data_IF_108593958035
#
_entry.id   IF_108593958035
#
_cell.length_a   1.000
_cell.length_b   1.000
_cell.length_c   1.000
_cell.angle_alpha   90.00
_cell.angle_beta   90.00
_cell.angle_gamma   90.00
#
_symmetry.space_group_name_H-M   'P 1'
#
loop_
_entity.id
_entity.type
_entity.pdbx_description
1 polymer ?
#
# COMPACT_ATOMS: atom_id res chain seq x y z
N UNK A 1 -6.34 -12.20 23.35
CA UNK A 1 -4.66 -12.18 21.97
C UNK A 1 -5.21 -13.33 20.86
N UNK A 2 -4.54 -13.45 19.97
CA UNK A 2 -5.12 -13.86 18.53
C UNK A 2 -4.11 -15.18 18.55
N UNK A 3 -5.11 -16.29 18.44
CA UNK A 3 -4.52 -17.83 18.17
C UNK A 3 -4.08 -17.81 16.73
N UNK A 4 -2.92 -18.65 16.57
CA UNK A 4 -2.27 -18.81 15.00
C UNK A 4 -3.48 -19.60 13.91
N UNK A 5 -4.28 -20.17 15.00
CA UNK A 5 -5.52 -20.98 14.40
C UNK A 5 -6.34 -20.04 13.47
N UNK A 6 -6.80 -19.08 14.01
CA UNK A 6 -7.56 -18.19 13.28
C UNK A 6 -6.60 -16.92 12.98
N UNK A 7 -5.46 -16.91 12.25
CA UNK A 7 -4.56 -15.81 11.14
C UNK A 7 -5.22 -15.73 9.79
N UNK A 8 -5.48 -14.48 10.01
CA UNK A 8 -6.13 -13.83 8.53
C UNK A 8 -4.53 -12.78 8.00
N UNK A 9 -5.14 -12.46 6.91
CA UNK A 9 -4.23 -11.72 6.15
C UNK A 9 -4.43 -10.36 6.47
N UNK A 10 -3.76 -9.26 7.06
CA UNK A 10 -3.89 -8.04 7.20
C UNK A 10 -3.73 -8.14 8.93
N UNK A 11 -4.13 -9.00 9.65
CA UNK A 11 -3.85 -9.14 11.19
C UNK A 11 -2.58 -8.37 11.19
N UNK A 12 -2.23 -7.71 12.37
CA UNK A 12 -1.28 -7.18 13.20
C UNK A 12 -0.86 -7.57 14.09
N UNK A 13 -0.22 -7.65 14.99
CA UNK A 13 0.41 -8.95 16.37
C UNK A 13 1.80 -8.22 16.87
N UNK A 14 1.48 -8.59 17.96
CA UNK A 14 3.24 -8.64 18.56
C UNK A 14 3.87 -9.72 18.83
N UNK A 15 4.80 -9.96 18.42
CA UNK A 15 5.66 -11.11 18.24
C UNK A 15 7.56 -10.58 18.35
N UNK A 16 7.45 -11.22 19.95
CA UNK A 16 8.89 -10.98 20.20
C UNK A 16 9.55 -10.00 20.69
N UNK A 17 8.40 -9.03 20.84
CA UNK A 17 8.57 -7.12 20.88
C UNK A 17 8.69 -6.83 20.13
N UNK A 18 8.05 -6.94 18.59
CA UNK A 18 8.20 -6.61 17.17
C UNK A 18 6.93 -6.07 16.50
N UNK A 19 6.20 -5.26 15.95
CA UNK A 19 4.86 -5.22 15.34
C UNK A 19 5.53 -5.68 14.01
N UNK A 20 4.46 -7.16 13.76
CA UNK A 20 3.88 -7.76 12.23
C UNK A 20 2.92 -7.64 11.97
N UNK A 21 2.60 -7.79 10.68
CA UNK A 21 1.48 -8.05 10.02
C UNK A 21 1.55 -9.55 8.95
N UNK A 22 0.40 -10.19 9.89
CA UNK A 22 0.05 -11.15 8.44
C UNK A 22 -0.05 -10.94 6.94
N UNK A 23 0.58 -11.16 6.28
CA UNK A 23 0.42 -11.12 4.61
C UNK A 23 -0.06 -12.51 3.96
N UNK A 24 1.13 -13.47 4.50
CA UNK A 24 0.15 -14.75 3.95
C UNK A 24 0.34 -15.95 5.21
N UNK A 25 -0.47 -16.64 5.00
CA UNK A 25 -1.00 -17.69 5.74
C UNK A 25 -1.35 -19.23 5.29
N UNK A 26 -0.77 -20.14 5.83
CA UNK A 26 -1.33 -21.94 5.31
C UNK A 26 -1.83 -22.72 6.42
N UNK A 27 -2.89 -23.33 6.58
CA UNK A 27 -2.85 -24.13 7.78
C UNK A 27 -2.86 -25.90 6.95
N UNK A 28 -1.46 -26.24 7.80
CA UNK A 28 -1.38 -27.62 6.79
C UNK A 28 -1.54 -28.73 8.29
N UNK A 29 -2.26 -29.47 7.69
CA UNK A 29 -3.23 -30.67 8.61
C UNK A 29 -2.06 -31.89 7.96
N UNK A 30 -1.10 -32.30 8.27
CA UNK A 30 0.00 -33.37 7.81
C UNK A 30 -0.74 -34.79 8.19
N UNK A 31 -0.48 -35.98 7.14
CA UNK A 31 -1.38 -36.76 7.75
C UNK A 31 -0.63 -37.89 8.72
N UNK A 32 0.76 -37.31 9.08
CA UNK A 32 1.31 -37.54 10.11
C UNK A 32 1.94 -36.31 10.73
N UNK A 33 1.48 -36.68 11.79
CA UNK A 33 2.12 -35.20 13.35
C UNK A 33 1.43 -34.04 13.61
N UNK A 34 1.51 -33.19 14.44
CA UNK A 34 0.53 -32.06 14.42
C UNK A 34 0.34 -31.12 13.39
N UNK A 35 -0.76 -30.39 13.54
CA UNK A 35 -1.15 -29.32 12.35
C UNK A 35 -0.19 -28.26 13.01
N UNK A 36 -0.35 -27.59 11.76
CA UNK A 36 0.40 -26.05 12.19
C UNK A 36 0.06 -25.62 10.80
N UNK A 37 0.77 -24.23 11.46
CA UNK A 37 0.34 -22.78 10.59
C UNK A 37 1.56 -22.05 10.12
N UNK A 38 1.41 -22.00 8.33
CA UNK A 38 3.09 -21.56 8.04
C UNK A 38 2.38 -20.01 7.82
N UNK A 39 3.19 -18.97 8.40
CA UNK A 39 2.83 -17.64 8.26
C UNK A 39 3.92 -17.19 7.05
N UNK A 40 3.54 -16.07 6.84
CA UNK A 40 4.81 -14.91 6.60
C UNK A 40 4.20 -13.75 7.05
N UNK A 41 5.25 -13.04 7.77
CA UNK A 41 5.19 -11.97 8.97
C UNK A 41 6.02 -10.71 8.24
N UNK A 42 5.38 -9.67 8.16
CA UNK A 42 5.90 -8.97 7.43
C UNK A 42 6.16 -7.83 8.82
N UNK A 43 7.42 -7.20 9.22
CA UNK A 43 8.02 -6.48 10.26
C UNK A 43 7.78 -4.96 9.82
N UNK A 44 6.24 -4.11 10.73
CA UNK A 44 5.57 -2.92 9.65
C UNK A 44 6.77 -1.81 10.02
N UNK A 45 7.69 -1.52 10.91
CA UNK A 45 8.67 -0.72 10.97
C UNK A 45 9.53 -0.97 10.03
N UNK A 46 10.21 -2.15 9.44
CA UNK A 46 11.56 -1.60 8.83
C UNK A 46 11.07 -2.62 8.05
N UNK A 47 9.96 -2.73 7.38
CA UNK A 47 9.45 -3.64 5.98
C UNK A 47 10.06 -5.02 5.86
N UNK A 48 10.51 -5.79 6.40
CA UNK A 48 11.34 -7.04 6.90
C UNK A 48 10.70 -8.38 6.73
N UNK A 49 10.45 -9.09 5.79
CA UNK A 49 9.76 -10.36 5.81
C UNK A 49 10.49 -11.89 5.97
N UNK A 50 9.45 -12.11 7.34
CA UNK A 50 9.86 -13.37 7.01
C UNK A 50 8.46 -14.50 7.53
N UNK A 51 9.08 -16.23 7.29
CA UNK A 51 8.40 -17.08 7.39
C UNK A 51 8.40 -17.60 8.86
N UNK A 52 7.70 -17.96 9.51
CA UNK A 52 7.55 -18.69 10.25
C UNK A 52 6.37 -19.67 10.98
N UNK A 53 6.46 -20.71 11.34
CA UNK A 53 5.80 -21.56 11.71
C UNK A 53 5.27 -21.83 12.91
N UNK A 54 4.00 -21.83 13.32
CA UNK A 54 3.35 -21.61 14.45
C UNK A 54 2.27 -22.56 14.78
N UNK A 55 2.60 -23.45 16.11
CA UNK A 55 0.97 -24.29 16.63
C UNK A 55 -0.30 -23.42 16.76
N UNK A 56 -1.44 -24.18 16.03
CA UNK A 56 -2.56 -23.63 16.05
C UNK A 56 -3.39 -22.88 17.55
N UNK A 57 -2.64 -23.38 18.54
CA UNK A 57 -2.90 -23.27 19.29
C UNK A 57 -2.11 -21.93 20.40
N UNK A 58 -0.82 -21.75 19.92
CA UNK A 58 -0.66 -20.51 20.02
C UNK A 58 -1.14 -19.29 19.69
N UNK A 59 -1.22 -18.24 20.87
CA UNK A 59 -1.13 -17.41 20.66
C UNK A 59 -0.90 -16.15 20.78
N UNK A 60 -0.89 -15.22 20.50
CA UNK A 60 0.05 -13.81 20.37
C UNK A 60 -1.19 -12.38 20.93
N UNK A 61 -0.62 -11.54 21.40
CA UNK A 61 -1.11 -10.32 21.63
C UNK A 61 -1.27 -9.32 20.25
N UNK A 62 -2.67 -9.01 20.24
CA UNK A 62 -2.82 -8.08 18.66
C UNK A 62 -2.11 -6.79 18.97
N UNK A 63 -1.57 -6.62 18.15
CA UNK A 63 -1.12 -4.83 17.97
C UNK A 63 -2.12 -4.04 17.49
N UNK A 64 -2.07 -2.89 18.65
CA UNK A 64 -3.12 -1.46 17.97
C UNK A 64 -2.56 -0.67 17.02
N UNK A 65 -3.03 -0.45 16.16
CA UNK A 65 -2.77 0.35 15.00
C UNK A 65 -3.40 1.43 14.96
N UNK A 66 -2.91 2.84 15.03
CA UNK A 66 -3.80 3.97 15.04
C UNK A 66 -3.79 4.31 13.50
N UNK A 67 -4.98 4.57 12.88
CA UNK A 67 -4.79 5.37 11.70
C UNK A 67 -5.63 6.69 11.63
N UNK A 68 -5.30 7.92 11.29
CA UNK A 68 -5.73 9.19 11.31
C UNK A 68 -5.51 9.76 10.00
N UNK A 69 -6.57 10.61 9.80
CA UNK A 69 -6.61 11.13 8.14
C UNK A 69 -5.75 12.32 8.29
N UNK A 70 -5.25 11.93 7.45
CA UNK A 70 -4.45 13.51 7.16
C UNK A 70 -4.10 13.44 5.82
N UNK A 71 -4.09 15.10 5.40
CA UNK A 71 -3.97 15.80 3.66
C UNK A 71 -2.75 16.04 3.59
N UNK A 72 -2.03 15.55 2.38
CA UNK A 72 -0.85 15.94 1.96
C UNK A 72 -0.62 17.27 1.27
N UNK A 73 0.21 17.75 1.63
CA UNK A 73 0.46 19.33 1.39
C UNK A 73 1.42 19.52 0.24
N UNK A 74 3.00 18.90 0.78
CA UNK A 74 3.85 19.13 -0.37
C UNK A 74 4.65 18.35 0.01
N UNK A 75 6.00 17.87 -1.59
CA UNK A 75 7.07 17.47 -1.00
C UNK A 75 8.16 18.46 -1.28
N UNK A 76 9.13 18.33 -0.20
CA UNK A 76 10.26 19.48 0.18
C UNK A 76 11.43 18.99 -0.27
N UNK A 77 11.39 17.89 -0.99
CA UNK A 77 12.53 17.07 -2.36
C UNK A 77 12.89 16.16 -1.45
N UNK A 78 13.06 16.23 0.26
CA UNK A 78 13.78 14.99 0.79
C UNK A 78 11.85 14.21 1.89
N UNK A 79 11.30 15.17 1.87
CA UNK A 79 10.27 14.52 3.17
C UNK A 79 8.57 14.99 2.60
N UNK A 80 8.10 13.94 2.87
CA UNK A 80 6.45 14.58 2.53
C UNK A 80 5.39 15.17 3.61
N UNK A 81 4.99 16.23 3.72
CA UNK A 81 4.44 16.91 4.54
C UNK A 81 3.00 17.03 4.51
N UNK A 82 2.64 16.68 5.75
CA UNK A 82 1.23 16.18 5.75
C UNK A 82 0.37 17.23 6.70
N UNK A 83 -0.46 17.65 7.22
CA UNK A 83 -1.16 17.93 7.84
C UNK A 83 -2.89 17.13 8.51
N UNK A 84 -3.34 17.28 9.98
CA UNK A 84 -4.03 16.99 10.50
C UNK A 84 -5.38 17.92 10.31
N UNK A 85 -6.57 17.51 9.68
CA UNK A 85 -7.42 18.61 8.85
C UNK A 85 -8.26 19.24 10.66
N UNK A 86 -8.01 18.08 11.60
CA UNK A 86 -8.92 18.31 13.28
C UNK A 86 -8.11 19.40 13.62
N UNK A 87 -6.43 18.56 13.67
CA UNK A 87 -5.87 19.41 14.96
C UNK A 87 -4.12 20.59 14.27
N UNK A 88 -4.43 20.12 13.16
CA UNK A 88 -3.59 21.66 12.23
C UNK A 88 -2.50 20.88 13.00
N UNK A 89 -2.18 20.12 13.32
CA UNK A 89 -0.97 19.56 13.38
C UNK A 89 -0.02 18.47 12.74
N UNK A 90 1.30 19.33 12.18
CA UNK A 90 1.77 18.73 10.88
C UNK A 90 3.18 17.88 11.23
N UNK A 91 3.05 16.85 10.18
CA UNK A 91 4.51 16.14 10.38
C UNK A 91 4.89 15.74 8.87
N UNK A 92 6.13 15.48 8.95
CA UNK A 92 7.17 15.07 7.48
C UNK A 92 7.53 13.45 8.09
N UNK A 93 7.30 12.93 6.80
CA UNK A 93 7.91 11.10 7.04
C UNK A 93 8.53 11.56 5.38
N UNK A 94 9.76 10.91 5.48
CA UNK A 94 10.62 10.55 4.43
C UNK A 94 10.97 9.86 3.33
N UNK A 95 11.05 10.34 2.10
CA UNK A 95 10.90 9.26 1.27
C UNK A 95 11.10 8.38 1.28
N UNK A 96 12.04 8.01 1.82
CA UNK A 96 12.71 6.45 1.82
C UNK A 96 11.67 5.35 2.16
N UNK A 97 10.80 6.35 3.40
CA UNK A 97 9.80 5.45 4.26
C UNK A 97 8.37 4.99 3.52
N UNK A 98 8.23 6.35 2.74
CA UNK A 98 6.41 6.00 1.90
C UNK A 98 6.76 6.60 0.50
N UNK A 99 7.94 6.21 -0.23
CA UNK A 99 7.90 6.52 -1.65
C UNK A 99 6.88 5.98 -2.42
N UNK A 100 6.71 4.77 -1.99
CA UNK A 100 5.81 3.49 -3.46
C UNK A 100 4.39 3.92 -2.70
N UNK A 101 4.17 4.34 -1.21
CA UNK A 101 2.96 4.40 -1.07
C UNK A 101 2.30 6.25 -1.54
N UNK A 102 3.25 7.07 -1.77
CA UNK A 102 2.79 8.21 -2.42
C UNK A 102 3.10 8.36 -3.58
N UNK A 103 3.28 7.31 -4.54
CA UNK A 103 3.64 7.28 -5.77
C UNK A 103 2.57 7.93 -6.62
N UNK A 104 1.35 7.86 -6.96
CA UNK A 104 -0.23 8.11 -7.11
C UNK A 104 -0.60 9.27 -6.26
N UNK A 105 -0.53 9.78 -5.21
CA UNK A 105 -0.68 10.40 -4.60
C UNK A 105 -0.29 11.91 -4.83
N UNK A 106 -1.34 12.70 -5.70
CA UNK A 106 -1.00 14.46 -5.54
C UNK A 106 -1.64 15.23 -4.14
N UNK A 107 -0.77 16.70 -4.09
CA UNK A 107 -1.16 17.71 -3.35
C UNK A 107 -2.56 18.10 -2.88
N UNK A 108 -2.73 17.97 -1.60
CA UNK A 108 -4.16 17.74 -1.09
C UNK A 108 -5.10 16.47 -1.33
N UNK A 109 -4.67 15.82 -1.40
CA UNK A 109 -5.24 14.53 -1.39
C UNK A 109 -5.07 14.11 0.10
N UNK A 110 -5.76 13.57 0.80
CA UNK A 110 -6.46 12.71 2.40
C UNK A 110 -5.92 11.16 2.21
N UNK A 111 -4.67 11.07 3.14
CA UNK A 111 -3.99 9.79 2.92
C UNK A 111 -4.48 9.44 4.41
N UNK A 112 -4.41 8.01 4.88
CA UNK A 112 -4.46 7.49 6.54
C UNK A 112 -2.67 7.10 6.43
N UNK A 113 -2.67 8.18 7.85
CA UNK A 113 -1.28 7.96 8.18
C UNK A 113 -1.32 6.97 9.24
N UNK A 114 -1.03 5.83 9.45
CA UNK A 114 -0.77 4.64 10.47
C UNK A 114 0.46 4.65 11.25
N UNK A 115 0.09 4.28 12.81
CA UNK A 115 0.97 4.43 13.65
C UNK A 115 1.01 3.57 14.86
N UNK A 116 1.95 3.33 14.86
CA UNK A 116 2.00 2.25 16.39
C UNK A 116 2.49 2.98 17.50
N UNK A 117 2.08 3.73 18.71
CA UNK A 117 2.43 3.52 19.98
C UNK A 117 2.88 5.48 19.88
N UNK A 118 2.27 6.42 19.02
CA UNK A 118 2.27 7.65 18.09
C UNK A 118 3.93 7.29 17.34
N UNK A 119 4.32 6.52 16.91
CA UNK A 119 5.30 6.24 15.97
C UNK A 119 4.48 6.09 14.48
N UNK A 120 4.86 6.85 13.69
CA UNK A 120 4.82 6.72 12.23
C UNK A 120 5.38 5.68 11.56
N UNK A 121 5.03 4.54 10.74
CA UNK A 121 5.50 3.82 9.74
C UNK A 121 5.17 3.52 8.50
N UNK A 122 4.07 4.22 8.03
CA UNK A 122 3.22 3.41 6.84
C UNK A 122 2.41 5.16 6.82
N UNK A 123 1.62 4.83 5.24
CA UNK A 123 1.33 6.04 4.58
C UNK A 123 0.09 5.36 3.79
N UNK A 124 -1.39 4.98 4.07
CA UNK A 124 -2.21 4.84 3.31
C UNK A 124 -2.78 5.54 2.19
N UNK A 125 -2.59 5.31 0.92
CA UNK A 125 -3.73 6.46 0.25
C UNK A 125 -4.87 5.68 -0.45
N UNK A 126 -5.46 6.86 -0.78
CA UNK A 126 -6.97 6.18 -1.43
C UNK A 126 -6.42 4.99 -2.00
N UNK A 127 -7.70 4.02 -2.12
CA UNK A 127 -7.38 3.03 -3.02
C UNK A 127 -7.81 3.21 -4.58
N UNK A 128 -8.07 4.35 -4.78
CA UNK A 128 -8.30 5.17 -6.51
C UNK A 128 -8.10 6.34 -6.70
N UNK A 129 -7.30 6.40 -7.12
CA UNK A 129 -7.09 8.12 -7.31
C UNK A 129 -7.54 8.26 -9.11
N UNK A 130 -7.81 9.62 -9.22
CA UNK A 130 -7.72 10.29 -10.46
C UNK A 130 -6.59 11.24 -11.29
N UNK A 131 -6.33 10.65 -12.46
CA UNK A 131 -4.97 11.44 -12.29
C UNK A 131 -4.75 12.06 -13.73
N UNK A 132 -3.94 13.22 -14.20
CA UNK A 132 -4.23 13.46 -15.43
C UNK A 132 -2.93 13.06 -16.45
N UNK A 133 -3.08 12.81 -17.29
CA UNK A 133 -2.08 12.17 -18.31
C UNK A 133 -1.33 13.34 -18.83
N UNK A 134 0.10 13.38 -18.57
CA UNK A 134 1.18 14.64 -18.88
C UNK A 134 1.69 14.18 -19.64
N UNK A 135 2.14 12.95 -20.01
CA UNK A 135 2.75 12.07 -21.30
C UNK A 135 2.39 11.17 -21.73
N UNK A 136 2.29 10.42 -23.09
CA UNK A 136 2.34 9.60 -23.56
C UNK A 136 2.43 9.53 -25.15
N UNK A 137 2.86 8.64 -25.94
CA UNK A 137 2.90 8.24 -27.03
C UNK A 137 1.68 7.89 -27.90
N UNK A 138 1.66 8.23 -28.58
CA UNK A 138 0.16 8.07 -29.39
C UNK A 138 -0.20 6.40 -30.15
N UNK A 139 -1.41 6.03 -29.67
CA UNK A 139 -1.71 4.39 -30.25
C UNK A 139 -1.35 4.45 -31.62
N UNK A 140 -0.97 3.46 -31.72
CA UNK A 140 -0.05 3.19 -33.46
C UNK A 140 -1.16 2.27 -34.39
N UNK A 141 -2.27 2.68 -35.38
CA UNK A 141 -2.58 2.38 -35.86
C UNK A 141 -2.27 1.06 -36.91
N UNK A 142 -2.65 -0.54 -36.43
CA UNK A 142 -2.65 -1.41 -36.89
C UNK A 142 -1.97 -2.29 -35.81
N UNK A 143 -1.75 -1.76 -34.53
CA UNK A 143 -1.91 -2.91 -33.37
C UNK A 143 -3.23 -2.72 -32.97
N UNK A 144 -3.89 -4.23 -33.55
CA UNK A 144 -4.83 -4.34 -33.37
C UNK A 144 -5.33 -5.61 -31.90
N UNK A 145 -4.26 -6.04 -31.41
CA UNK A 145 -4.30 -6.97 -30.45
C UNK A 145 -4.67 -6.41 -29.34
N UNK A 146 -6.11 -7.57 -28.94
CA UNK A 146 -6.93 -7.09 -27.86
C UNK A 146 -6.03 -7.13 -26.39
N UNK A 147 -6.31 -6.07 -25.66
CA UNK A 147 -5.19 -5.40 -24.63
C UNK A 147 -4.47 -5.25 -24.67
N UNK A 148 -4.05 -4.29 -25.76
CA UNK A 148 -2.62 -4.01 -25.67
C UNK A 148 -2.63 -2.54 -25.44
N UNK A 149 -1.39 -2.40 -24.78
CA UNK A 149 -1.27 -0.94 -23.80
C UNK A 149 0.12 -0.45 -24.23
N UNK A 150 -0.06 0.90 -23.60
CA UNK A 150 1.74 1.75 -23.71
C UNK A 150 1.45 2.23 -22.49
N UNK A 151 2.85 2.63 -22.43
CA UNK A 151 2.89 3.45 -21.20
C UNK A 151 2.50 5.02 -21.10
N UNK A 152 2.54 5.76 -19.89
CA UNK A 152 2.01 7.01 -20.00
C UNK A 152 2.28 7.31 -18.67
N UNK A 153 2.57 9.02 -18.69
CA UNK A 153 2.96 9.45 -17.55
C UNK A 153 2.20 10.32 -16.59
N UNK A 154 1.59 10.00 -16.03
CA UNK A 154 1.03 10.73 -15.18
C UNK A 154 1.23 12.28 -13.75
N UNK A 155 0.25 12.65 -13.81
CA UNK A 155 0.85 14.33 -12.88
C UNK A 155 1.31 14.44 -12.12
N UNK A 156 1.61 13.08 -11.43
CA UNK A 156 2.62 12.42 -10.16
C UNK A 156 4.10 12.31 -10.49
N UNK A 157 4.35 11.81 -11.88
CA UNK A 157 5.16 11.76 -12.14
C UNK A 157 5.50 10.10 -12.81
N UNK A 158 4.31 9.42 -12.08
CA UNK A 158 4.67 7.97 -12.19
C UNK A 158 4.17 7.87 -14.03
N UNK A 159 4.64 6.26 -13.79
CA UNK A 159 4.23 5.41 -15.47
C UNK A 159 3.68 4.50 -15.00
N UNK A 160 2.37 4.62 -16.19
CA UNK A 160 0.57 3.50 -16.19
C UNK A 160 1.09 3.14 -17.32
N UNK A 161 0.96 1.68 -17.60
CA UNK A 161 0.19 1.07 -18.70
C UNK A 161 -1.29 1.49 -19.02
N UNK A 162 -1.56 1.67 -20.00
CA UNK A 162 -2.73 2.39 -20.26
C UNK A 162 -3.50 1.67 -21.64
N UNK A 163 -4.47 1.95 -21.84
CA UNK A 163 -4.85 1.54 -23.25
C UNK A 163 -4.42 2.33 -24.54
N UNK A 164 -4.38 2.23 -25.72
CA UNK A 164 -3.53 2.87 -26.74
C UNK A 164 -4.78 4.12 -26.95
N UNK A 165 -5.98 4.38 -26.66
CA UNK A 165 -7.08 5.55 -26.86
C UNK A 165 -6.57 6.54 -25.87
N UNK A 166 -6.00 6.08 -24.94
CA UNK A 166 -5.40 7.07 -23.96
C UNK A 166 -4.74 8.04 -24.13
N UNK A 167 -5.07 9.63 -24.22
CA UNK A 167 -4.45 11.30 -24.91
C UNK A 167 -3.60 11.64 -23.87
N UNK A 168 -3.06 12.34 -24.04
CA UNK A 168 -1.98 13.70 -22.95
C UNK A 168 -3.50 14.60 -22.81
N UNK A 169 -3.84 14.63 -21.53
CA UNK A 169 -4.64 15.77 -21.01
C UNK A 169 -6.20 14.94 -20.33
N UNK A 170 -5.92 13.34 -20.98
CA UNK A 170 -6.81 12.72 -20.47
C UNK A 170 -6.96 12.70 -18.84
N UNK A 171 -7.89 12.03 -18.16
CA UNK A 171 -8.20 11.89 -16.63
C UNK A 171 -8.57 10.39 -16.59
N UNK A 172 -7.58 9.54 -15.74
CA UNK A 172 -7.68 7.88 -16.00
C UNK A 172 -7.53 7.68 -14.51
N UNK A 173 -8.67 6.47 -13.46
CA UNK A 173 -8.73 6.23 -12.54
C UNK A 173 -7.69 5.32 -12.79
N UNK A 174 -6.61 4.70 -11.49
CA UNK A 174 -5.25 4.30 -11.04
C UNK A 174 -5.48 3.75 -9.52
N UNK A 175 -5.71 2.24 -9.85
CA UNK A 175 -5.81 1.23 -8.45
C UNK A 175 -4.43 1.69 -7.88
N UNK A 176 -4.11 2.52 -6.35
CA UNK A 176 -3.41 2.30 -5.84
C UNK A 176 -2.80 1.30 -5.20
N UNK A 177 -3.12 0.27 -5.16
CA UNK A 177 -3.05 -0.65 -4.43
C UNK A 177 -2.34 -1.87 -5.69
N UNK A 178 -2.36 -1.73 -7.10
CA UNK A 178 -1.77 -2.52 -8.10
C UNK A 178 -0.83 -1.32 -8.70
N UNK A 179 -1.05 -0.39 -8.93
CA UNK A 179 -0.92 0.52 -9.84
C UNK A 179 -1.02 0.53 -11.13
N UNK A 180 -2.07 0.53 -11.45
CA UNK A 180 -3.14 -0.31 -12.91
C UNK A 180 -3.99 0.43 -13.49
N UNK A 181 -4.15 1.30 -14.09
CA UNK A 181 -5.62 1.73 -15.12
C UNK A 181 -6.49 0.87 -14.70
N UNK A 182 -7.71 1.73 -14.52
CA UNK A 182 -8.88 0.81 -14.23
C UNK A 182 -10.06 1.26 -15.21
N UNK A 183 -10.13 2.57 -15.51
CA UNK A 183 -10.76 2.97 -16.44
C UNK A 183 -10.84 4.45 -16.20
N UNK A 184 -11.32 5.41 -17.85
CA UNK A 184 -11.26 7.04 -17.85
C UNK A 184 -12.43 7.57 -16.11
N UNK A 185 -11.71 8.92 -16.18
CA UNK A 185 -11.74 9.61 -14.93
C UNK A 185 -13.13 10.89 -15.38
#
# INVERSE_FOLDING_TARGET
MVSAGDFRNGVTLEIDGQVVQIIEFQHVKPGKGAAFVRTKLKNVINGGVTERTFRPTEKFPPAHIDRVDMQYLYDDGSMYNFMNNETYEQIALSHEQIADSMKFVKENETCKVVSYQDKVFSVEPPLKVTLEVTHTEPGLKGNTTTGATKPATVETGAEVQVPLFVNIGDKIIISTQTGEYESRG
#
